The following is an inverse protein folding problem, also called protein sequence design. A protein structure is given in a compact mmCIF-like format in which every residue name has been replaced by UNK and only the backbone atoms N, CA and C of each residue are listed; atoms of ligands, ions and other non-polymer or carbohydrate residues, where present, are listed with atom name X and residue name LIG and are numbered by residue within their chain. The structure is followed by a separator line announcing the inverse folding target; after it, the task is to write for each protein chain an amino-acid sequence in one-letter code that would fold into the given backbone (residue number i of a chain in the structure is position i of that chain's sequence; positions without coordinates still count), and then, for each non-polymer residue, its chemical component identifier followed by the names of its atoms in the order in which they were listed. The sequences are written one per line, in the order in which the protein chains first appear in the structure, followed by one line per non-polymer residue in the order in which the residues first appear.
data_IF_044524433482
#
_entry.id   IF_044524433482
#
_cell.length_a   1.000
_cell.length_b   1.000
_cell.length_c   1.000
_cell.angle_alpha   90.00
_cell.angle_beta   90.00
_cell.angle_gamma   90.00
#
_symmetry.space_group_name_H-M   'P 1'
#
loop_
_entity.id
_entity.type
_entity.pdbx_description
1 polymer ?
#
# COMPACT_ATOMS: atom_id res chain seq x y z
N UNK A 1 -16.83 3.78 6.10
CA UNK A 1 -15.91 4.40 6.14
C UNK A 1 -14.61 3.75 5.46
N UNK A 2 -13.94 3.59 4.40
CA UNK A 2 -12.73 2.49 4.09
C UNK A 2 -11.49 2.81 4.55
N UNK A 3 -11.03 1.71 5.63
CA UNK A 3 -9.09 1.74 6.02
C UNK A 3 -9.16 0.51 5.42
N UNK A 4 -7.55 0.70 5.64
CA UNK A 4 -6.33 -0.31 5.05
C UNK A 4 -6.78 -1.05 6.41
N UNK A 5 -6.60 -2.43 6.03
CA UNK A 5 -6.74 -3.04 7.08
C UNK A 5 -4.98 -3.81 7.45
N UNK A 6 -4.89 -4.10 8.09
CA UNK A 6 -2.91 -4.74 8.72
C UNK A 6 -2.92 -5.79 7.69
N UNK A 7 -3.60 -6.61 7.03
CA UNK A 7 -2.89 -7.55 5.83
C UNK A 7 -2.95 -6.79 4.75
N UNK A 8 -3.69 -5.71 4.50
CA UNK A 8 -3.40 -4.73 3.24
C UNK A 8 -2.35 -3.82 2.95
N UNK A 9 -1.93 -3.46 4.18
CA UNK A 9 -0.70 -2.85 5.08
C UNK A 9 0.54 -3.63 4.71
N UNK A 10 0.86 -4.74 5.44
CA UNK A 10 1.69 -5.56 5.40
C UNK A 10 1.52 -6.05 3.58
N UNK A 11 0.84 -6.25 2.99
CA UNK A 11 1.20 -6.64 1.10
C UNK A 11 1.69 -5.86 0.69
N UNK A 12 1.09 -4.25 0.79
CA UNK A 12 1.90 -3.02 0.04
C UNK A 12 2.95 -2.76 0.55
N UNK A 13 3.53 -2.76 1.55
CA UNK A 13 5.18 -2.50 2.22
C UNK A 13 6.09 -4.01 1.71
N UNK A 14 5.20 -4.79 1.99
CA UNK A 14 6.02 -6.49 1.29
C UNK A 14 6.13 -6.16 -0.35
N UNK A 15 5.42 -5.38 -1.42
CA UNK A 15 6.29 -4.87 -2.62
C UNK A 15 6.41 -4.13 -2.24
N UNK A 16 6.94 -2.73 -1.98
CA UNK A 16 7.87 -2.27 -1.88
C UNK A 16 9.58 -2.91 -1.33
N UNK A 17 9.19 -3.81 -0.42
CA UNK A 17 10.50 -4.31 0.03
C UNK A 17 11.09 -5.05 -0.98
N UNK A 18 10.43 -6.27 -1.98
CA UNK A 18 10.70 -7.13 -2.55
C UNK A 18 11.46 -6.02 -3.84
N UNK A 19 10.82 -5.33 -4.60
CA UNK A 19 11.40 -4.09 -5.31
C UNK A 19 13.03 -3.84 -4.99
N UNK A 20 12.74 -3.62 -3.71
CA UNK A 20 14.25 -2.76 -3.27
C UNK A 20 15.34 -4.04 -3.09
N UNK A 21 14.79 -4.96 -2.82
CA UNK A 21 15.66 -6.24 -2.31
C UNK A 21 16.28 -7.13 -4.24
N UNK A 22 15.39 -6.32 -5.28
CA UNK A 22 15.51 -6.59 -6.25
C UNK A 22 16.49 -5.80 -7.00
N UNK A 23 17.00 -4.78 -6.40
CA UNK A 23 17.31 -3.72 -6.84
C UNK A 23 18.94 -3.83 -6.82
N UNK A 24 19.86 -3.90 -7.47
CA UNK A 24 21.01 -4.60 -7.42
C UNK A 24 22.23 -3.68 -7.24
N UNK A 25 22.22 -2.25 -7.40
CA UNK A 25 22.84 -1.21 -7.26
C UNK A 25 22.95 -0.71 -5.63
N UNK A 26 22.02 -1.03 -5.05
CA UNK A 26 22.70 -0.30 -3.42
C UNK A 26 23.11 -1.31 -2.51
N UNK A 27 24.19 -1.16 -1.95
CA UNK A 27 24.56 -1.65 -0.90
C UNK A 27 23.92 -2.30 0.28
N UNK A 28 24.30 -3.56 1.48
CA UNK A 28 23.17 -3.70 2.15
C UNK A 28 22.99 -3.37 3.41
N UNK A 29 24.61 -2.48 3.98
CA UNK A 29 23.36 -1.40 4.84
C UNK A 29 22.40 -0.08 4.39
N UNK A 30 22.73 -0.40 3.74
CA UNK A 30 22.11 1.48 3.01
C UNK A 30 20.52 0.85 2.45
N UNK A 31 20.13 -0.99 2.05
CA UNK A 31 18.87 -1.75 1.59
C UNK A 31 18.57 -1.86 2.90
N UNK A 32 19.38 -2.27 4.15
CA UNK A 32 18.52 -2.46 5.84
C UNK A 32 18.14 -0.79 6.41
N UNK A 33 18.36 0.17 5.71
CA UNK A 33 18.29 1.20 6.47
C UNK A 33 16.81 1.96 5.47
N UNK A 34 16.59 1.55 4.28
CA UNK A 34 15.76 1.39 3.63
C UNK A 34 14.65 1.03 3.85
N UNK A 35 14.69 -0.65 3.94
CA UNK A 35 13.86 -1.49 4.67
C UNK A 35 12.94 -0.69 5.53
N UNK A 36 13.29 -0.05 6.25
CA UNK A 36 13.38 0.43 8.19
C UNK A 36 12.87 1.20 7.59
N UNK A 37 12.72 2.14 6.64
CA UNK A 37 11.84 3.55 6.17
C UNK A 37 10.39 2.87 5.72
N UNK A 38 10.63 2.15 4.85
CA UNK A 38 9.14 1.60 4.09
C UNK A 38 8.40 0.80 5.33
N UNK A 39 9.27 -0.08 6.20
CA UNK A 39 8.10 -0.70 7.65
C UNK A 39 7.66 0.70 8.39
N UNK A 40 8.32 1.89 8.30
CA UNK A 40 7.79 2.84 9.06
C UNK A 40 6.55 3.65 8.68
N UNK A 41 6.06 3.60 7.04
CA UNK A 41 4.81 4.00 6.18
C UNK A 41 3.80 2.86 7.38
N UNK A 42 3.91 1.84 7.86
CA UNK A 42 2.41 1.07 7.96
C UNK A 42 1.77 1.64 9.31
N UNK A 43 2.18 3.24 9.93
CA UNK A 43 1.10 3.33 10.70
C UNK A 43 0.09 4.49 10.15
N UNK A 44 1.21 5.35 8.60
CA UNK A 44 0.70 5.84 8.14
C UNK A 44 -0.25 5.76 6.92
N UNK A 45 -0.24 4.15 6.73
CA UNK A 45 -1.08 3.61 6.00
C UNK A 45 -2.36 3.57 6.57
N UNK A 46 -2.26 2.57 7.30
CA UNK A 46 -3.06 2.25 8.69
C UNK A 46 -4.30 3.03 9.20
N UNK A 47 -3.60 4.68 9.24
CA UNK A 47 -4.03 6.14 9.37
C UNK A 47 -5.17 6.39 8.28
N UNK A 48 -4.84 5.96 7.30
CA UNK A 48 -5.41 6.69 5.92
C UNK A 48 -6.63 6.20 5.71
N UNK A 49 -8.02 7.42 5.79
CA UNK A 49 -9.07 7.15 5.61
C UNK A 49 -9.99 7.65 3.88
N UNK A 50 -10.69 6.81 3.70
CA UNK A 50 -10.94 6.61 2.41
C UNK A 50 -9.79 6.57 1.44
N UNK A 51 -8.74 5.68 1.30
CA UNK A 51 -7.87 5.48 0.12
C UNK A 51 -8.02 5.76 -1.25
N UNK A 52 -7.23 6.48 -2.26
CA UNK A 52 -7.29 5.94 -3.41
C UNK A 52 -5.89 5.85 -4.03
N UNK A 53 -5.63 4.99 -5.02
CA UNK A 53 -4.94 4.79 -5.37
C UNK A 53 -3.52 5.78 -5.35
N UNK A 54 -4.11 7.19 -6.59
CA UNK A 54 -3.16 8.13 -6.62
C UNK A 54 -2.77 8.61 -5.45
N UNK A 55 -4.01 8.54 -3.79
CA UNK A 55 -3.15 9.60 -2.77
C UNK A 55 -2.66 8.76 -2.13
N UNK A 56 -2.98 6.97 -1.74
CA UNK A 56 -1.57 6.11 -1.26
C UNK A 56 0.10 5.95 -2.23
N UNK A 57 -0.25 6.41 -3.63
CA UNK A 57 0.61 6.32 -4.47
C UNK A 57 1.82 7.46 -3.98
N UNK A 58 1.46 8.77 -4.41
CA UNK A 58 1.75 9.62 -4.06
C UNK A 58 2.29 10.36 -2.86
N UNK A 59 1.22 9.97 -1.82
CA UNK A 59 2.30 10.19 -0.59
C UNK A 59 3.01 9.02 -0.01
N UNK A 60 3.36 8.07 -0.48
CA UNK A 60 4.56 6.49 -0.73
C UNK A 60 5.73 7.34 -1.61
N UNK A 61 5.36 7.69 -2.65
CA UNK A 61 6.44 9.01 -3.24
C UNK A 61 7.16 9.84 -2.89
N UNK A 62 6.11 11.00 -2.14
CA UNK A 62 6.64 11.50 -1.07
C UNK A 62 7.82 11.19 0.12
N UNK A 63 6.83 10.27 0.98
CA UNK A 63 7.51 9.99 2.08
C UNK A 63 8.95 9.07 1.92
N UNK A 64 8.91 8.31 1.08
CA UNK A 64 10.50 7.62 0.72
C UNK A 64 10.40 7.94 -0.48
N UNK A 65 10.91 9.27 -1.03
CA UNK A 65 11.21 9.95 -2.36
C UNK A 65 12.86 9.45 -2.58
N UNK A 66 13.38 9.01 -1.93
CA UNK A 66 15.23 8.16 -2.02
C UNK A 66 14.97 7.03 -2.64
N UNK A 67 13.69 6.08 -1.92
CA UNK A 67 13.86 4.81 -2.23
C UNK A 67 13.15 4.45 -3.67
N UNK A 68 11.84 5.52 -3.99
CA UNK A 68 11.18 5.49 -5.30
C UNK A 68 11.98 5.67 -6.49
N UNK A 69 13.27 6.94 -6.14
CA UNK A 69 14.56 7.28 -6.81
C UNK A 69 15.41 6.09 -7.43
N UNK A 70 15.05 5.24 -6.89
CA UNK A 70 15.87 3.89 -7.21
C UNK A 70 15.28 2.84 -7.60
N UNK A 71 14.00 2.92 -7.65
CA UNK A 71 13.06 1.66 -8.47
C UNK A 71 13.22 1.76 -10.06
N UNK A 72 13.45 0.86 -10.91
CA UNK A 72 12.93 0.75 -11.91
C UNK A 72 12.01 1.87 -12.59
N UNK A 73 11.92 2.40 -13.62
CA UNK A 73 11.06 3.37 -14.37
C UNK A 73 9.66 2.67 -14.36
N UNK A 74 9.49 1.10 -14.40
CA UNK A 74 7.93 0.41 -14.70
C UNK A 74 7.64 0.10 -13.15
N UNK A 75 7.98 0.42 -12.08
CA UNK A 75 7.78 -0.44 -10.55
C UNK A 75 6.43 0.99 -10.50
N UNK A 76 6.28 2.35 -10.61
CA UNK A 76 5.32 3.16 -10.82
C UNK A 76 4.22 2.94 -10.81
N UNK A 77 4.29 2.98 -12.01
CA UNK A 77 2.97 1.40 -12.97
C UNK A 77 2.32 0.35 -12.68
N UNK A 78 3.12 -0.71 -12.16
CA UNK A 78 2.95 -1.53 -11.57
C UNK A 78 2.18 -1.42 -9.28
N UNK A 79 2.87 -0.39 -9.02
CA UNK A 79 2.86 -0.05 -7.57
C UNK A 79 1.04 0.42 -7.72
N UNK A 80 0.89 1.46 -8.64
CA UNK A 80 -0.68 1.67 -8.92
C UNK A 80 -1.24 0.84 -9.35
N UNK A 81 -1.35 0.10 -10.16
CA UNK A 81 -2.05 -0.74 -10.35
C UNK A 81 -2.70 -1.89 -9.27
N UNK A 82 -1.25 -2.33 -8.08
CA UNK A 82 -1.64 -3.23 -7.13
C UNK A 82 -2.41 -2.52 -6.37
N UNK A 83 -2.30 -0.89 -6.17
CA UNK A 83 -3.17 -0.32 -5.49
C UNK A 83 -4.39 -0.33 -5.92
N UNK A 84 -4.77 -0.62 -7.05
CA UNK A 84 -6.04 -0.09 -8.10
C UNK A 84 -6.81 -1.67 -7.48
N UNK A 85 -6.08 -2.20 -7.59
CA UNK A 85 -6.91 -4.08 -7.60
C UNK A 85 -7.59 -3.75 -6.17
N UNK A 86 -6.40 -3.62 -5.45
CA UNK A 86 -6.38 -3.80 -3.63
C UNK A 86 -7.45 -2.84 -3.39
N UNK A 87 -7.60 -1.64 -3.72
CA UNK A 87 -9.17 -0.80 -3.17
C UNK A 87 -10.18 -1.06 -3.77
N UNK A 88 -10.29 -1.63 -5.06
CA UNK A 88 -11.46 -2.49 -5.82
C UNK A 88 -12.01 -3.81 -4.55
N UNK A 89 -11.21 -4.29 -4.30
CA UNK A 89 -11.41 -5.35 -3.34
C UNK A 89 -12.21 -4.74 -2.31
N UNK A 90 -11.34 -3.82 -1.36
CA UNK A 90 -12.02 -3.49 -0.55
C UNK A 90 -13.36 -2.55 -0.41
N UNK A 91 -13.44 -1.89 -1.11
CA UNK A 91 -14.85 -1.68 -1.71
C UNK A 91 -15.78 -2.71 -2.14
N UNK A 92 -15.75 -3.63 -2.76
CA UNK A 92 -16.53 -4.91 -2.90
C UNK A 92 -16.51 -5.32 -1.35
N UNK A 93 -15.51 -5.67 -0.40
CA UNK A 93 -15.94 -5.96 1.27
C UNK A 93 -16.57 -5.27 1.88
N UNK A 94 -16.68 -3.70 1.64
CA UNK A 94 -17.63 -2.91 2.69
C UNK A 94 -18.95 -3.20 1.86
N UNK A 95 -19.21 -3.21 1.12
CA UNK A 95 -20.80 -3.04 0.06
C UNK A 95 -20.84 -4.49 0.46
N UNK A 96 -20.50 -5.67 0.50
CA UNK A 96 -21.15 -6.78 1.00
C UNK A 96 -21.64 -6.95 2.39
N UNK A 97 -20.94 -6.29 3.39
CA UNK A 97 -21.26 -5.88 4.73
C UNK A 97 -22.20 -4.72 4.76
N UNK A 98 -22.38 -4.21 4.20
CA UNK A 98 -23.64 -3.34 4.09
C UNK A 98 -25.00 -3.85 3.80
N UNK A 99 -24.90 -5.13 3.00
CA UNK A 99 -25.62 -5.81 2.74
C UNK A 99 -26.13 -6.53 3.69
N UNK A 100 -25.58 -7.10 4.20
CA UNK A 100 -25.94 -8.08 4.78
C UNK A 100 -26.87 -7.65 6.23
N UNK A 101 -25.52 -6.60 6.61
CA UNK A 101 -26.49 -6.00 7.96
C UNK A 101 -27.68 -5.07 7.63
N UNK A 102 -28.08 -4.72 6.25
CA UNK A 102 -29.59 -3.92 6.45
C UNK A 102 -30.54 -5.27 6.08
N UNK A 103 -30.39 -6.60 5.68
CA UNK A 103 -31.03 -7.69 5.42
C UNK A 103 -31.26 -8.25 7.08
N UNK A 104 -30.28 -8.10 8.22
CA UNK A 104 -30.81 -8.48 9.64
C UNK A 104 -31.48 -7.55 10.07
N UNK A 105 -31.47 -5.91 9.68
CA UNK A 105 -32.71 -5.15 10.36
C UNK A 105 -33.87 -5.52 9.89
N UNK A 106 -34.23 -5.75 8.87
CA UNK A 106 -35.50 -5.91 8.26
C UNK A 106 -36.52 -7.04 8.47
N UNK A 107 -35.66 -7.95 9.57
CA UNK A 107 -36.09 -9.51 10.05
C UNK A 107 -36.47 -9.33 11.23
#
# INVERSE_FOLDING_TARGET
MVSLDKGDVREILKMLEDELNLTPKVDKIEKMKMRSRIRKQANWLLGTINPTADRLYNGLEDRLSEVFSLYPYGFCHQLRDFLGVKLLVLKKREKKELRLRSQSLTS
#
